data_IF_223021757411
#
_entry.id   IF_223021757411
#
_cell.length_a   1.000
_cell.length_b   1.000
_cell.length_c   1.000
_cell.angle_alpha   90.00
_cell.angle_beta   90.00
_cell.angle_gamma   90.00
#
_symmetry.space_group_name_H-M   'P 1'
#
loop_
_entity.id
_entity.type
_entity.pdbx_description
1 polymer ?
#
# COMPACT_ATOMS: atom_id res chain seq x y z
N UNK A 1 -38.30 7.86 17.56
CA UNK A 1 -38.79 7.38 18.65
C UNK A 1 -39.41 6.41 18.55
N UNK A 2 -38.85 5.25 18.97
CA UNK A 2 -40.18 4.01 18.33
C UNK A 2 -41.44 3.97 19.59
N UNK A 3 -41.88 3.17 18.39
CA UNK A 3 -43.69 3.36 19.24
C UNK A 3 -43.93 2.67 20.16
N UNK A 4 -44.74 2.34 21.37
CA UNK A 4 -44.76 1.35 22.03
C UNK A 4 -46.05 0.99 22.03
N UNK A 5 -45.33 -0.59 21.54
CA UNK A 5 -46.52 -1.89 20.89
C UNK A 5 -47.33 -2.31 22.33
N UNK A 6 -46.64 -2.43 23.33
CA UNK A 6 -47.34 -3.17 24.16
C UNK A 6 -47.31 -4.71 25.24
N UNK A 7 -46.52 -5.39 23.54
CA UNK A 7 -46.37 -6.49 23.16
C UNK A 7 -45.10 -7.41 24.65
N UNK A 8 -44.29 -5.74 25.11
CA UNK A 8 -43.17 -6.57 25.97
C UNK A 8 -43.28 -5.55 26.87
N UNK A 9 -43.46 -6.30 28.38
CA UNK A 9 -42.77 -5.48 29.51
C UNK A 9 -41.95 -4.96 29.74
N UNK A 10 -41.32 -3.59 29.05
CA UNK A 10 -39.62 -2.99 29.20
C UNK A 10 -39.63 -2.99 30.72
N UNK A 11 -39.39 -3.69 31.88
CA UNK A 11 -38.78 -3.30 32.95
C UNK A 11 -37.41 -3.37 33.41
N UNK A 12 -36.81 -2.21 33.89
CA UNK A 12 -35.39 -2.09 33.94
C UNK A 12 -34.94 -3.05 35.47
N UNK A 13 -33.89 -3.23 34.31
CA UNK A 13 -33.40 -5.11 35.60
C UNK A 13 -34.01 -6.40 35.37
N UNK A 14 -35.40 -6.29 33.93
CA UNK A 14 -36.29 -7.25 33.58
C UNK A 14 -35.32 -8.51 32.48
N UNK A 15 -35.64 -9.08 32.08
CA UNK A 15 -35.08 -10.36 31.19
C UNK A 15 -34.49 -9.50 29.65
N UNK A 16 -35.98 -8.45 29.13
CA UNK A 16 -35.82 -8.15 27.98
C UNK A 16 -34.91 -6.76 28.28
N UNK A 17 -34.90 -5.74 29.24
CA UNK A 17 -34.10 -5.00 29.48
C UNK A 17 -32.41 -5.63 29.30
N UNK A 18 -32.21 -6.77 30.19
CA UNK A 18 -30.89 -7.44 30.26
C UNK A 18 -30.54 -7.86 28.59
N UNK A 19 -31.80 -8.30 28.14
CA UNK A 19 -30.80 -8.46 26.37
C UNK A 19 -30.73 -7.45 25.46
N UNK A 20 -32.01 -6.33 25.74
CA UNK A 20 -31.68 -5.43 24.87
C UNK A 20 -30.24 -4.61 25.13
N UNK A 21 -29.78 -4.86 26.18
CA UNK A 21 -28.21 -3.80 27.08
C UNK A 21 -27.16 -4.87 25.90
N UNK A 22 -27.25 -6.01 26.46
CA UNK A 22 -26.07 -7.36 25.87
C UNK A 22 -26.05 -6.62 24.15
N UNK A 23 -27.55 -6.77 23.54
CA UNK A 23 -27.94 -6.55 22.24
C UNK A 23 -26.80 -5.15 21.55
N UNK A 24 -26.69 -4.54 22.72
CA UNK A 24 -26.56 -3.10 22.58
C UNK A 24 -25.08 -3.14 22.30
N UNK A 25 -24.28 -3.52 23.69
CA UNK A 25 -22.55 -3.99 23.35
C UNK A 25 -22.38 -4.74 22.44
N UNK A 26 -23.01 -5.91 22.41
CA UNK A 26 -22.37 -6.23 20.93
C UNK A 26 -22.34 -5.45 19.36
N UNK A 27 -23.15 -4.89 19.19
CA UNK A 27 -23.80 -4.03 18.25
C UNK A 27 -22.21 -2.88 18.49
N UNK A 28 -22.49 -2.43 19.47
CA UNK A 28 -21.08 -1.54 19.58
C UNK A 28 -19.42 -1.72 19.11
N UNK A 29 -19.15 -2.89 19.91
CA UNK A 29 -18.49 -4.11 19.31
C UNK A 29 -18.16 -3.89 18.30
N UNK A 30 -19.43 -4.80 17.32
CA UNK A 30 -19.48 -4.48 15.76
C UNK A 30 -18.95 -3.34 14.51
N UNK A 31 -19.85 -2.05 15.49
CA UNK A 31 -19.18 -0.80 14.77
C UNK A 31 -18.03 -0.40 14.98
N UNK A 32 -17.34 -0.38 16.15
CA UNK A 32 -15.59 -0.90 16.29
C UNK A 32 -15.23 -1.89 15.10
N UNK A 33 -15.35 -2.62 15.17
CA UNK A 33 -14.75 -3.43 14.12
C UNK A 33 -15.11 -3.09 12.67
N UNK A 34 -15.95 -2.99 12.70
CA UNK A 34 -16.39 -1.85 11.26
C UNK A 34 -15.33 -0.72 11.01
N UNK A 35 -15.23 0.41 12.01
CA UNK A 35 -14.44 1.24 11.98
C UNK A 35 -13.27 1.16 11.53
N UNK A 36 -12.66 0.10 12.23
CA UNK A 36 -11.11 -0.55 11.91
C UNK A 36 -11.10 -0.91 10.59
N UNK A 37 -11.73 -1.64 10.40
CA UNK A 37 -11.84 -2.12 8.67
C UNK A 37 -11.84 -1.53 8.08
N UNK A 38 -13.20 -0.36 8.02
CA UNK A 38 -12.86 0.86 6.73
C UNK A 38 -11.85 1.81 6.95
N UNK A 39 -10.55 1.96 7.96
CA UNK A 39 -9.77 2.19 8.24
C UNK A 39 -8.71 2.09 7.45
N UNK A 40 -8.41 0.62 7.77
CA UNK A 40 -7.36 -0.35 7.18
C UNK A 40 -7.99 -0.27 5.76
N UNK A 41 -8.89 -0.27 5.13
CA UNK A 41 -9.09 -0.28 3.62
C UNK A 41 -7.89 0.67 2.83
N UNK A 42 -8.05 2.04 3.26
CA UNK A 42 -7.70 2.37 2.57
C UNK A 42 -6.26 3.00 2.89
N UNK A 43 -5.12 3.01 1.62
CA UNK A 43 -3.85 3.59 2.17
C UNK A 43 -3.31 4.72 2.67
N UNK A 44 -4.21 5.38 2.09
CA UNK A 44 -4.09 6.69 2.88
C UNK A 44 -4.53 6.98 4.99
N UNK A 45 -5.30 5.65 5.19
CA UNK A 45 -6.09 5.83 6.60
C UNK A 45 -5.53 4.66 7.62
N UNK A 46 -4.78 3.44 6.41
CA UNK A 46 -4.80 2.48 7.16
C UNK A 46 -3.33 2.21 7.63
N UNK A 47 -3.38 1.85 9.22
CA UNK A 47 -2.35 2.22 10.28
C UNK A 47 -1.66 1.17 10.28
N UNK A 48 -2.24 -0.35 10.29
CA UNK A 48 -1.77 -1.95 10.31
C UNK A 48 -1.70 -2.37 9.61
N UNK A 49 -2.67 -3.34 9.36
CA UNK A 49 -2.65 -4.73 8.54
C UNK A 49 -3.16 -4.54 7.09
N UNK A 50 -3.67 -3.11 6.95
CA UNK A 50 -4.24 -2.86 5.72
C UNK A 50 -2.82 -2.53 4.75
N UNK A 51 -1.96 -1.86 5.61
CA UNK A 51 -0.81 -1.50 4.77
C UNK A 51 0.83 -2.86 4.37
N UNK A 52 0.49 -3.62 5.46
CA UNK A 52 1.08 -4.98 5.01
C UNK A 52 0.57 -5.72 3.82
N UNK A 53 -0.75 -5.94 3.98
CA UNK A 53 -1.71 -6.73 3.03
C UNK A 53 -0.97 -6.33 1.89
N UNK A 54 -1.12 -4.76 1.19
CA UNK A 54 -1.14 -4.40 0.40
C UNK A 54 0.53 -4.55 -0.42
N UNK A 55 1.27 -4.53 0.74
CA UNK A 55 2.73 -4.88 0.42
C UNK A 55 2.92 -6.24 -0.26
N UNK A 56 2.54 -7.09 0.99
CA UNK A 56 2.48 -8.45 0.64
C UNK A 56 1.39 -8.50 -0.82
N UNK A 57 0.40 -7.85 -1.33
CA UNK A 57 0.05 -8.08 -2.62
C UNK A 57 0.66 -7.87 -4.04
N UNK A 58 1.75 -7.10 -3.45
CA UNK A 58 2.74 -5.74 -4.74
C UNK A 58 3.65 -6.96 -4.50
N UNK A 59 4.51 -7.72 -2.93
CA UNK A 59 5.18 -9.17 -3.21
C UNK A 59 5.81 -9.00 -1.80
N UNK A 60 6.29 -8.22 -1.23
CA UNK A 60 7.08 -7.75 0.03
C UNK A 60 6.73 -6.85 0.99
N UNK A 61 6.35 -7.11 2.21
CA UNK A 61 6.26 -6.22 3.52
C UNK A 61 7.61 -5.52 3.64
N UNK A 62 7.08 -4.29 3.87
CA UNK A 62 8.41 -3.56 4.21
C UNK A 62 8.59 -3.05 5.94
N UNK A 63 8.78 -4.04 6.48
CA UNK A 63 8.81 -3.95 7.81
C UNK A 63 10.26 -3.05 8.44
N UNK A 64 11.06 -2.69 7.47
CA UNK A 64 12.68 -1.93 7.75
C UNK A 64 12.14 -0.43 7.75
N UNK A 65 10.72 -0.02 6.97
CA UNK A 65 10.34 1.28 6.75
C UNK A 65 9.50 1.75 7.87
N UNK A 66 9.41 2.80 8.29
CA UNK A 66 8.51 3.87 9.27
C UNK A 66 6.98 3.51 8.22
N UNK A 67 6.26 3.57 9.05
CA UNK A 67 4.73 3.51 8.72
C UNK A 67 4.81 4.84 7.35
N UNK A 68 4.90 5.72 7.56
CA UNK A 68 4.62 7.10 6.87
C UNK A 68 5.45 6.87 5.52
N UNK A 69 6.55 6.45 5.13
CA UNK A 69 7.36 5.87 4.26
C UNK A 69 6.68 4.74 3.55
N UNK A 70 6.34 3.89 4.39
CA UNK A 70 5.55 2.72 3.81
C UNK A 70 4.17 2.76 2.54
N UNK A 71 3.69 4.07 3.45
CA UNK A 71 2.57 4.56 3.00
C UNK A 71 2.66 5.55 1.60
N UNK A 72 3.39 6.15 1.64
CA UNK A 72 4.33 7.20 0.35
C UNK A 72 4.58 6.45 -0.40
N UNK A 73 5.27 5.13 -0.45
CA UNK A 73 5.65 4.34 -1.98
C UNK A 73 4.42 3.22 -2.22
N UNK A 74 3.73 2.88 -1.29
CA UNK A 74 2.43 2.24 -1.86
C UNK A 74 1.42 3.36 -2.36
N UNK A 75 1.16 4.53 -2.42
CA UNK A 75 0.73 5.89 -2.83
C UNK A 75 1.26 6.10 -4.24
N UNK A 76 2.83 6.00 -4.53
CA UNK A 76 3.11 5.73 -5.45
C UNK A 76 3.02 4.92 -6.55
N UNK A 77 3.00 3.67 -5.91
CA UNK A 77 3.17 2.97 -6.64
C UNK A 77 1.71 2.50 -7.31
N UNK A 78 0.17 2.69 -6.41
CA UNK A 78 -0.70 3.04 -6.65
C UNK A 78 -1.21 4.00 -7.99
N UNK A 79 -0.86 5.00 -7.59
CA UNK A 79 -0.71 6.72 -8.68
C UNK A 79 -0.69 5.88 -9.75
N UNK A 80 0.10 5.09 -10.34
CA UNK A 80 0.70 4.27 -11.44
C UNK A 80 -0.12 3.83 -12.67
N UNK A 81 -1.39 4.12 -12.74
CA UNK A 81 -2.46 3.51 -13.39
C UNK A 81 -2.53 4.42 -14.54
N UNK A 82 -1.77 5.37 -14.84
CA UNK A 82 -1.51 6.38 -16.11
C UNK A 82 -0.63 5.18 -16.92
N UNK A 83 -0.92 4.76 -18.26
CA UNK A 83 0.38 3.89 -18.94
C UNK A 83 1.19 4.74 -19.56
N UNK A 84 2.12 5.56 -18.75
CA UNK A 84 3.04 6.53 -19.63
C UNK A 84 4.20 5.55 -19.75
N UNK A 85 5.06 5.65 -20.86
CA UNK A 85 6.44 5.17 -21.11
C UNK A 85 8.00 5.77 -20.74
N UNK A 86 7.40 7.05 -20.49
CA UNK A 86 8.39 8.45 -20.42
C UNK A 86 9.66 8.18 -19.51
N UNK A 87 10.62 8.77 -19.61
CA UNK A 87 11.62 8.51 -18.84
C UNK A 87 11.34 9.45 -17.32
N UNK A 88 9.99 10.60 -16.94
CA UNK A 88 9.03 10.92 -15.49
C UNK A 88 8.46 9.71 -15.09
N UNK A 89 8.11 9.13 -15.67
CA UNK A 89 7.26 7.30 -15.09
C UNK A 89 8.05 6.65 -14.54
N UNK A 90 9.58 6.55 -15.30
CA UNK A 90 10.47 5.88 -15.05
C UNK A 90 11.41 6.03 -13.46
N UNK A 91 11.35 7.07 -13.53
CA UNK A 91 11.74 7.86 -12.43
C UNK A 91 11.20 7.91 -11.03
N UNK A 92 9.61 7.74 -11.31
CA UNK A 92 8.59 7.62 -10.21
C UNK A 92 8.84 6.36 -10.21
N UNK A 93 8.49 5.07 -10.93
CA UNK A 93 9.06 3.88 -10.17
C UNK A 93 10.42 3.76 -9.76
N UNK A 94 11.14 4.21 -9.89
CA UNK A 94 12.66 4.07 -9.21
C UNK A 94 12.15 4.60 -7.65
N UNK A 95 11.98 5.14 -8.02
CA UNK A 95 11.39 6.10 -6.17
C UNK A 95 9.99 4.99 -5.73
N UNK A 96 8.66 4.69 -6.04
CA UNK A 96 8.16 3.91 -5.87
C UNK A 96 8.93 2.48 -5.16
N UNK A 97 9.98 2.11 -5.79
CA UNK A 97 10.66 1.02 -5.63
C UNK A 97 11.66 1.30 -4.04
N UNK A 98 11.95 2.27 -3.89
CA UNK A 98 12.63 3.12 -2.47
C UNK A 98 14.18 3.62 -2.76
N UNK A 99 14.16 3.72 -3.72
CA UNK A 99 15.22 4.23 -4.33
C UNK A 99 15.35 5.45 -4.20
N UNK A 100 16.33 6.18 -3.52
CA UNK A 100 16.30 8.00 -3.16
C UNK A 100 17.38 8.26 -4.06
N UNK A 101 18.74 8.25 -4.27
CA UNK A 101 20.26 8.57 -5.24
C UNK A 101 20.19 7.70 -6.60
N UNK A 102 20.13 8.11 -7.29
CA UNK A 102 19.79 7.59 -8.82
C UNK A 102 20.09 8.72 -9.99
N UNK A 103 20.33 7.98 -11.03
CA UNK A 103 20.30 8.99 -12.08
C UNK A 103 20.24 7.90 -13.74
N UNK A 104 19.51 8.22 -14.24
CA UNK A 104 19.22 7.68 -15.75
C UNK A 104 19.29 8.11 -16.79
N UNK A 105 20.44 7.32 -17.60
CA UNK A 105 20.51 8.15 -19.47
C UNK A 105 19.75 7.15 -19.89
N UNK A 106 19.00 8.18 -20.80
CA UNK A 106 18.13 7.57 -21.95
C UNK A 106 19.27 7.61 -23.43
N UNK A 107 20.00 7.11 -24.05
CA UNK A 107 20.43 6.88 -25.46
C UNK A 107 19.52 6.60 -26.56
N UNK A 108 18.61 7.35 -26.88
CA UNK A 108 17.19 6.81 -28.19
C UNK A 108 17.74 6.13 -28.87
N UNK A 109 19.16 6.70 -29.70
CA UNK A 109 19.71 6.25 -31.08
C UNK A 109 20.67 5.16 -30.95
N UNK A 110 21.13 4.35 -29.71
CA UNK A 110 21.14 3.31 -29.24
C UNK A 110 20.48 2.56 -28.80
N UNK A 111 19.04 2.81 -28.64
CA UNK A 111 18.03 1.49 -27.81
C UNK A 111 18.61 1.28 -26.33
N UNK A 112 18.99 2.30 -25.36
CA UNK A 112 20.04 2.10 -24.45
C UNK A 112 19.30 2.64 -23.50
N UNK A 113 19.44 2.29 -22.21
CA UNK A 113 18.74 2.89 -21.00
C UNK A 113 19.87 2.41 -19.70
N UNK A 114 20.84 3.09 -19.55
CA UNK A 114 21.92 3.24 -17.72
C UNK A 114 20.97 3.49 -16.90
N UNK A 115 20.85 3.29 -16.07
CA UNK A 115 20.49 3.53 -14.82
C UNK A 115 21.40 2.96 -13.57
N UNK A 116 22.18 4.10 -12.90
CA UNK A 116 23.17 4.10 -11.95
C UNK A 116 22.95 4.48 -10.55
N UNK A 117 22.68 3.30 -10.06
CA UNK A 117 21.90 3.74 -8.25
C UNK A 117 23.30 3.41 -7.66
N UNK A 118 23.15 5.13 -6.55
CA UNK A 118 24.34 4.74 -5.66
C UNK A 118 23.65 4.36 -3.80
N UNK A 119 22.69 4.14 -4.11
CA UNK A 119 22.17 3.46 -2.89
C UNK A 119 22.11 2.28 -2.66
N UNK A 120 22.95 1.76 -1.22
CA UNK A 120 23.11 0.31 -1.17
C UNK A 120 22.31 -0.37 -0.83
N UNK A 121 21.92 -1.65 -2.00
CA UNK A 121 20.77 -2.16 -1.71
C UNK A 121 21.24 -3.40 -1.70
N UNK A 122 20.61 -4.84 -0.62
CA UNK A 122 20.69 -6.23 -0.31
C UNK A 122 20.61 -6.58 -1.67
N UNK A 123 20.84 -7.60 -2.31
CA UNK A 123 20.95 -9.05 -3.05
C UNK A 123 19.68 -8.94 -3.78
N UNK A 124 19.03 -9.47 -2.96
CA UNK A 124 17.89 -9.75 -3.07
C UNK A 124 16.76 -8.23 -3.86
N UNK A 125 17.02 -7.09 -3.10
CA UNK A 125 16.80 -5.88 -3.68
C UNK A 125 16.76 -5.41 -4.66
N UNK A 126 18.19 -5.63 -5.41
CA UNK A 126 18.59 -5.71 -6.67
C UNK A 126 18.04 -6.78 -7.62
N UNK A 127 17.86 -7.74 -7.24
CA UNK A 127 16.80 -8.46 -8.06
C UNK A 127 15.57 -8.25 -8.33
N UNK A 128 14.76 -8.00 -7.69
CA UNK A 128 13.41 -7.51 -7.42
C UNK A 128 13.50 -5.91 -8.51
N UNK A 129 14.42 -5.03 -7.72
CA UNK A 129 14.58 -3.72 -8.92
C UNK A 129 14.47 -4.36 -10.26
N UNK A 130 15.70 -5.09 -10.95
CA UNK A 130 15.55 -4.95 -12.02
C UNK A 130 14.49 -5.73 -12.97
N UNK A 131 14.09 -6.87 -12.17
CA UNK A 131 12.88 -7.04 -12.31
C UNK A 131 12.06 -6.45 -12.22
N UNK A 132 11.81 -5.19 -11.84
CA UNK A 132 10.40 -4.52 -11.40
C UNK A 132 10.84 -3.66 -13.14
N UNK A 133 12.12 -2.97 -13.21
CA UNK A 133 12.42 -1.70 -13.80
C UNK A 133 12.32 -2.47 -15.64
N UNK A 134 12.75 -3.56 -15.69
CA UNK A 134 12.79 -4.38 -17.20
C UNK A 134 11.26 -4.61 -17.14
N UNK A 135 10.59 -5.18 -16.65
CA UNK A 135 9.13 -5.04 -16.72
C UNK A 135 8.36 -3.83 -16.93
N UNK A 136 9.05 -2.55 -16.70
CA UNK A 136 8.22 -1.79 -17.56
C UNK A 136 9.79 -0.73 -19.02
N UNK A 137 10.52 -0.95 -18.76
CA UNK A 137 11.35 -0.62 -19.93
C UNK A 137 11.06 -1.49 -21.42
N UNK A 138 11.18 -0.52 -22.33
CA UNK A 138 10.33 -1.66 -23.49
C UNK A 138 11.53 -2.40 -23.96
N UNK A 139 11.33 -3.75 -24.52
CA UNK A 139 11.90 -4.94 -25.14
C UNK A 139 12.85 -4.48 -25.66
N UNK A 140 12.31 -3.35 -26.97
CA UNK A 140 13.34 -3.33 -27.87
C UNK A 140 14.80 -2.12 -27.47
N UNK A 141 14.99 -1.78 -26.05
CA UNK A 141 15.93 -0.85 -24.87
C UNK A 141 16.94 -1.77 -24.18
N UNK A 142 18.26 -1.93 -24.58
CA UNK A 142 19.11 -2.36 -23.39
C UNK A 142 19.33 -1.89 -22.15
N UNK A 143 18.52 -2.43 -20.89
CA UNK A 143 18.91 -1.48 -19.90
C UNK A 143 19.63 -2.15 -18.84
N UNK A 144 20.60 -1.38 -18.81
CA UNK A 144 22.21 -1.73 -17.94
C UNK A 144 22.07 -0.84 -16.66
N UNK A 145 22.58 -1.60 -15.24
CA UNK A 145 22.15 -1.41 -14.29
C UNK A 145 23.95 -1.39 -13.36
N UNK A 146 23.96 0.09 -13.00
CA UNK A 146 25.60 -0.09 -12.57
C UNK A 146 25.04 0.27 -11.45
N UNK A 147 25.83 -0.09 -9.75
CA UNK A 147 25.75 -0.11 -8.72
C UNK A 147 27.23 0.52 -7.90
N UNK A 148 26.84 1.76 -7.43
CA UNK A 148 28.09 2.57 -7.09
C UNK A 148 28.04 2.38 -5.56
N UNK A 149 28.75 0.85 -5.00
CA UNK A 149 28.92 0.77 -3.58
C UNK A 149 29.95 1.65 -2.80
#
# INVERSE_FOLDING_TARGET
KLLQTGLYGIEQGGAVDCELKAYAVELDRIYTELDVLLREAFVSTAQTYGISEREKFIGKERTDLTLARRRELLMLRETRASGGHGSADLNQLIEALGVTDYSVTIVQRHCKITITVNDSLTAEQKADFEKSVKAFTPVTFETIFEYNT
#
